data_IF_252804716071
#
_entry.id   IF_252804716071
#
_cell.length_a   1.000
_cell.length_b   1.000
_cell.length_c   1.000
_cell.angle_alpha   90.00
_cell.angle_beta   90.00
_cell.angle_gamma   90.00
#
_symmetry.space_group_name_H-M   'P 1'
#
loop_
_entity.id
_entity.type
_entity.pdbx_description
1 polymer ?
#
# COMPACT_ATOMS: atom_id res chain seq x y z
N UNK A 1 -10.27 49.45 -28.86
CA UNK A 1 -10.10 48.04 -29.28
C UNK A 1 -9.40 46.94 -28.72
N UNK A 2 -10.10 45.64 -29.00
CA UNK A 2 -10.12 44.84 -28.31
C UNK A 2 -9.08 44.19 -28.71
N UNK A 3 -8.09 43.23 -28.06
CA UNK A 3 -6.81 42.56 -28.50
C UNK A 3 -6.98 41.21 -27.88
N UNK A 4 -7.34 40.73 -28.33
CA UNK A 4 -7.60 39.03 -27.44
C UNK A 4 -6.02 38.13 -27.97
N UNK A 5 -5.02 37.91 -27.48
CA UNK A 5 -4.10 36.56 -27.46
C UNK A 5 -4.46 35.50 -27.27
N UNK A 6 -4.39 34.75 -27.93
CA UNK A 6 -4.85 33.38 -27.98
C UNK A 6 -3.37 32.77 -27.11
N UNK A 7 -2.76 32.17 -26.34
CA UNK A 7 -2.11 31.59 -26.17
C UNK A 7 -2.22 30.02 -25.68
N UNK A 8 -1.65 28.75 -26.44
CA UNK A 8 -2.05 27.74 -25.73
C UNK A 8 -0.76 26.96 -25.18
N UNK A 9 -1.03 26.33 -23.63
CA UNK A 9 -0.24 26.17 -23.04
C UNK A 9 -0.59 24.28 -22.90
N UNK A 10 0.58 23.34 -22.61
CA UNK A 10 0.93 22.07 -22.22
C UNK A 10 1.09 22.17 -20.74
N UNK A 11 0.00 20.61 -20.59
CA UNK A 11 -0.04 20.60 -19.33
C UNK A 11 0.59 20.67 -17.84
N UNK A 12 -0.11 21.16 -16.69
CA UNK A 12 -0.53 21.00 -15.32
C UNK A 12 -0.16 22.09 -14.09
N UNK A 13 -1.16 22.24 -13.86
CA UNK A 13 -1.09 23.07 -12.57
C UNK A 13 -1.48 24.47 -12.21
N UNK A 14 -2.27 24.76 -11.14
CA UNK A 14 -2.44 25.75 -10.72
C UNK A 14 -3.36 27.05 -11.29
N UNK A 15 -4.77 27.20 -10.97
CA UNK A 15 -5.73 28.69 -11.52
C UNK A 15 -4.81 29.89 -10.37
N UNK A 16 -4.19 30.75 -11.17
CA UNK A 16 -3.66 32.52 -10.70
C UNK A 16 -5.01 33.10 -10.77
N UNK A 17 -5.75 33.21 -9.50
CA UNK A 17 -6.84 34.59 -9.67
C UNK A 17 -5.66 35.67 -9.37
N UNK A 18 -6.08 36.36 -10.39
CA UNK A 18 -5.31 37.92 -10.05
C UNK A 18 -6.76 38.94 -9.86
N UNK A 19 -7.00 39.19 -8.43
CA UNK A 19 -7.76 40.38 -8.38
C UNK A 19 -7.14 42.04 -8.18
N UNK A 20 -8.10 42.71 -8.78
CA UNK A 20 -7.28 43.95 -9.00
C UNK A 20 -8.51 44.97 -8.21
N UNK A 21 -7.93 45.63 -7.64
CA UNK A 21 -9.02 46.53 -7.12
C UNK A 21 -7.92 48.61 -6.99
N UNK A 22 -8.82 48.85 -7.77
CA UNK A 22 -8.54 50.58 -8.08
C UNK A 22 -9.09 51.48 -7.25
N UNK A 23 -8.18 52.04 -6.06
CA UNK A 23 -8.02 53.01 -5.28
C UNK A 23 -7.86 54.36 -5.99
N UNK A 24 -8.48 55.22 -6.30
CA UNK A 24 -8.03 56.57 -6.65
C UNK A 24 -7.66 57.41 -5.19
N UNK A 25 -6.66 57.95 -5.04
CA UNK A 25 -6.21 59.36 -4.59
C UNK A 25 -5.31 60.14 -5.28
N UNK A 26 -5.74 61.23 -5.58
CA UNK A 26 -4.37 62.49 -6.28
C UNK A 26 -3.77 61.84 -6.66
N UNK A 27 -3.41 61.78 -7.94
CA UNK A 27 -2.54 62.57 -8.94
C UNK A 27 -1.34 61.36 -9.50
N UNK A 28 -1.56 59.97 -8.82
CA UNK A 28 -0.44 59.15 -9.24
C UNK A 28 -1.00 57.73 -8.93
N UNK A 29 -1.09 57.29 -10.62
CA UNK A 29 -1.17 55.56 -10.52
C UNK A 29 -0.04 55.05 -10.22
N UNK A 30 -0.13 54.34 -9.64
CA UNK A 30 0.69 53.13 -8.65
C UNK A 30 -0.58 52.07 -8.79
N UNK A 31 0.17 51.12 -9.59
CA UNK A 31 0.02 49.63 -9.45
C UNK A 31 0.45 49.08 -8.81
N UNK A 32 -0.03 48.91 -7.38
CA UNK A 32 0.06 47.75 -6.39
C UNK A 32 -0.10 46.33 -6.60
N UNK A 33 1.05 45.89 -7.54
CA UNK A 33 1.07 44.03 -7.73
C UNK A 33 1.34 43.00 -6.01
N UNK A 34 0.40 43.43 -5.12
CA UNK A 34 0.36 42.48 -3.92
C UNK A 34 0.40 41.07 -4.90
N UNK A 35 1.85 40.05 -4.41
CA UNK A 35 1.62 38.96 -4.33
C UNK A 35 1.01 38.20 -3.27
N UNK A 36 0.00 37.51 -2.80
CA UNK A 36 -0.05 37.18 -1.97
C UNK A 36 -0.35 34.98 -1.95
N UNK A 37 0.81 34.91 -1.38
CA UNK A 37 1.24 33.43 -1.14
C UNK A 37 0.29 33.02 -0.26
N UNK A 38 -0.58 32.15 -0.44
CA UNK A 38 -1.63 31.62 0.93
C UNK A 38 -0.75 30.33 0.94
N UNK A 39 0.35 30.18 2.36
CA UNK A 39 0.78 29.20 2.91
C UNK A 39 -0.12 28.13 4.42
N UNK A 40 -0.24 27.14 3.99
CA UNK A 40 -1.32 26.43 5.03
C UNK A 40 -0.37 26.19 5.86
N UNK A 41 -0.40 26.84 7.28
CA UNK A 41 0.48 26.50 8.36
C UNK A 41 0.75 25.28 8.76
N UNK A 42 2.36 25.78 8.98
CA UNK A 42 3.12 24.49 9.92
C UNK A 42 4.21 25.58 10.39
N UNK A 43 3.96 25.56 12.16
CA UNK A 43 4.95 26.75 12.76
C UNK A 43 6.74 26.34 12.44
N UNK A 44 7.33 27.71 12.84
CA UNK A 44 8.43 27.71 13.32
C UNK A 44 8.69 29.17 12.92
N UNK A 45 9.80 29.64 13.47
CA UNK A 45 10.19 31.21 13.93
C UNK A 45 10.37 32.38 12.83
N UNK A 46 9.90 32.99 13.15
CA UNK A 46 10.05 34.61 12.15
C UNK A 46 11.54 35.46 12.55
N UNK A 47 11.72 35.34 11.25
CA UNK A 47 12.85 36.34 11.17
C UNK A 47 12.73 37.47 10.08
N UNK A 48 12.08 38.82 10.17
CA UNK A 48 11.94 39.76 9.78
C UNK A 48 13.33 40.73 9.44
N UNK A 49 13.49 40.74 8.14
CA UNK A 49 14.62 41.70 7.41
C UNK A 49 14.22 42.43 6.63
N UNK A 50 13.79 43.68 6.56
CA UNK A 50 13.10 45.02 5.94
C UNK A 50 14.49 45.36 5.15
N UNK A 51 14.13 44.86 3.71
CA UNK A 51 14.90 45.85 2.53
C UNK A 51 13.80 46.65 2.41
N UNK A 52 14.47 48.18 2.73
CA UNK A 52 14.16 49.33 1.77
C UNK A 52 14.80 49.55 0.19
N UNK A 53 13.67 50.42 -0.51
CA UNK A 53 14.38 50.27 -1.39
C UNK A 53 14.05 51.73 -1.88
N UNK A 54 14.86 52.69 -2.04
CA UNK A 54 14.68 54.11 -2.71
C UNK A 54 15.50 54.20 -4.07
N UNK A 55 14.39 54.50 -4.84
CA UNK A 55 15.28 54.76 -6.48
C UNK A 55 14.32 54.28 -7.43
N UNK A 56 14.25 55.68 -8.54
CA UNK A 56 13.89 55.54 -9.54
C UNK A 56 14.02 54.80 -10.70
N UNK A 57 12.40 54.60 -11.39
CA UNK A 57 12.99 53.94 -12.95
C UNK A 57 13.76 53.93 -13.81
N UNK A 58 14.71 53.36 -14.38
CA UNK A 58 15.37 53.10 -15.51
C UNK A 58 15.58 52.03 -16.16
N UNK A 59 15.54 51.87 -17.39
CA UNK A 59 15.00 50.36 -18.02
C UNK A 59 16.66 49.47 -17.91
N UNK A 60 16.19 48.16 -17.41
CA UNK A 60 16.58 47.32 -16.74
C UNK A 60 16.80 46.63 -18.00
N UNK A 61 17.71 46.33 -19.24
CA UNK A 61 18.06 45.08 -20.08
C UNK A 61 18.03 43.63 -19.65
N UNK A 62 17.47 43.02 -19.34
CA UNK A 62 17.60 41.53 -19.27
C UNK A 62 18.91 40.67 -19.64
N UNK A 63 19.82 40.86 -19.45
CA UNK A 63 21.22 39.87 -19.73
C UNK A 63 21.27 38.81 -19.45
N UNK A 64 21.10 37.53 -19.86
CA UNK A 64 21.21 36.29 -19.29
C UNK A 64 22.45 36.20 -18.89
N UNK A 65 22.36 35.38 -17.65
CA UNK A 65 23.69 35.17 -16.69
C UNK A 65 24.40 33.60 -17.32
N UNK A 66 25.77 34.08 -17.48
CA UNK A 66 26.47 32.78 -17.90
C UNK A 66 26.31 31.42 -17.47
N UNK A 67 25.71 30.40 -18.31
CA UNK A 67 25.68 28.87 -18.03
C UNK A 67 26.53 28.65 -16.85
N UNK A 68 26.89 28.62 -15.81
CA UNK A 68 27.92 27.49 -14.79
C UNK A 68 28.01 26.48 -15.27
N UNK A 69 28.55 25.17 -16.11
CA UNK A 69 28.57 24.10 -16.02
C UNK A 69 29.06 23.42 -14.82
N UNK A 70 27.79 23.78 -13.92
CA UNK A 70 28.33 22.61 -12.61
C UNK A 70 27.50 20.85 -13.40
N UNK A 71 28.18 20.16 -13.15
CA UNK A 71 27.75 18.54 -13.00
C UNK A 71 27.50 18.47 -12.06
N UNK A 72 25.66 18.31 -12.38
CA UNK A 72 25.19 17.85 -11.01
C UNK A 72 25.42 16.06 -11.25
N UNK A 73 26.38 16.00 -10.47
CA UNK A 73 26.33 14.24 -9.80
C UNK A 73 25.25 14.28 -8.92
N UNK A 74 24.19 13.53 -8.96
CA UNK A 74 23.23 13.28 -8.11
C UNK A 74 23.85 12.30 -6.95
N UNK A 75 24.13 13.28 -6.23
CA UNK A 75 24.95 12.59 -4.45
C UNK A 75 23.32 12.12 -4.08
N UNK A 76 23.18 10.68 -4.17
CA UNK A 76 22.72 9.43 -3.13
C UNK A 76 23.02 10.00 -1.90
N UNK A 77 21.63 11.02 -1.55
CA UNK A 77 21.35 10.83 0.19
C UNK A 77 21.38 9.48 0.37
N UNK A 78 22.36 8.76 0.70
CA UNK A 78 21.96 7.67 1.55
C UNK A 78 22.48 8.35 3.08
N UNK A 79 21.30 9.20 3.60
CA UNK A 79 21.04 9.03 5.12
C UNK A 79 20.79 7.52 5.34
N UNK A 80 21.95 7.05 5.99
CA UNK A 80 21.89 5.76 6.38
C UNK A 80 21.53 5.97 8.42
N UNK A 81 20.07 6.05 8.25
CA UNK A 81 20.10 5.34 9.61
C UNK A 81 20.35 3.71 9.11
N UNK A 82 21.14 3.07 9.49
CA UNK A 82 21.05 1.52 9.81
C UNK A 82 19.62 1.10 9.91
N UNK A 83 19.03 0.88 8.50
CA UNK A 83 17.98 0.35 8.75
C UNK A 83 17.48 -0.23 9.53
N UNK A 84 16.26 0.01 10.46
CA UNK A 84 15.69 -1.57 11.03
C UNK A 84 15.50 -1.92 10.68
N UNK A 85 15.99 -3.47 10.44
CA UNK A 85 15.35 -4.95 9.81
C UNK A 85 13.56 -4.54 9.49
N UNK A 86 13.05 -4.97 9.03
CA UNK A 86 11.50 -5.32 9.06
C UNK A 86 11.22 -6.13 10.11
N UNK A 87 10.78 -6.43 11.25
CA UNK A 87 10.54 -7.60 11.66
C UNK A 87 8.64 -8.02 12.22
N UNK A 88 8.47 -9.13 11.86
CA UNK A 88 7.42 -9.52 12.00
C UNK A 88 7.19 -10.73 13.12
N UNK A 89 6.18 -10.29 14.08
CA UNK A 89 6.02 -11.18 15.31
C UNK A 89 5.00 -12.10 15.05
N UNK A 90 4.77 -13.12 14.91
CA UNK A 90 3.77 -14.13 14.59
C UNK A 90 4.00 -15.71 15.36
N UNK A 91 3.08 -16.22 15.19
CA UNK A 91 3.46 -17.44 15.43
C UNK A 91 4.09 -18.31 14.15
N UNK A 92 4.46 -19.55 14.10
CA UNK A 92 5.53 -19.93 13.48
C UNK A 92 4.33 -20.52 12.05
N UNK A 93 3.71 -19.90 11.68
CA UNK A 93 2.51 -21.09 10.35
C UNK A 93 1.88 -19.45 9.78
N UNK A 94 0.68 -19.31 9.28
CA UNK A 94 0.21 -18.82 8.30
C UNK A 94 -0.33 -17.58 8.97
N UNK A 95 -1.49 -18.33 9.53
CA UNK A 95 -2.63 -16.76 10.65
C UNK A 95 -2.40 -15.97 9.80
N UNK A 96 -2.99 -14.76 10.45
CA UNK A 96 -3.45 -13.58 9.79
C UNK A 96 -1.93 -12.88 9.26
N UNK A 97 -0.95 -13.29 9.58
CA UNK A 97 0.76 -12.91 9.12
C UNK A 97 1.02 -13.49 7.27
N UNK A 98 0.41 -14.13 6.99
CA UNK A 98 0.75 -14.93 5.77
C UNK A 98 0.15 -13.96 4.39
N UNK A 99 -0.83 -13.42 4.40
CA UNK A 99 -0.44 -12.30 3.32
C UNK A 99 0.02 -10.94 3.43
N UNK A 100 0.84 -10.68 4.78
CA UNK A 100 1.72 -9.74 4.93
C UNK A 100 2.85 -10.41 4.35
N UNK A 101 3.17 -11.69 5.02
CA UNK A 101 4.43 -11.76 3.96
C UNK A 101 4.69 -11.66 2.68
N UNK A 102 3.58 -12.55 1.78
CA UNK A 102 3.07 -12.36 0.64
C UNK A 102 3.26 -10.79 -0.38
N UNK A 103 3.04 -10.05 0.74
CA UNK A 103 2.63 -8.82 -0.08
C UNK A 103 4.40 -8.00 0.51
N UNK A 104 5.07 -7.95 1.05
CA UNK A 104 6.23 -8.32 1.45
C UNK A 104 7.54 -8.74 0.81
N UNK A 105 7.40 -9.73 0.55
CA UNK A 105 7.95 -10.65 -0.24
C UNK A 105 7.70 -10.55 -1.74
N UNK A 106 6.74 -9.66 -2.36
CA UNK A 106 6.53 -9.00 -3.79
C UNK A 106 7.07 -7.86 -3.72
N UNK A 107 7.12 -7.01 -2.89
CA UNK A 107 7.79 -5.56 -2.82
C UNK A 107 9.30 -6.30 -3.03
N UNK A 108 9.45 -7.20 -2.73
CA UNK A 108 11.44 -7.75 -2.36
C UNK A 108 12.15 -6.79 -1.23
N UNK A 109 11.01 -6.82 -0.18
CA UNK A 109 11.39 -6.17 1.53
C UNK A 109 11.93 -7.53 1.94
N UNK A 110 13.37 -7.37 2.12
CA UNK A 110 13.86 -8.70 3.45
C UNK A 110 13.38 -8.11 4.70
N UNK A 111 12.77 -9.34 5.50
CA UNK A 111 11.96 -9.03 7.00
C UNK A 111 12.60 -10.45 7.45
N UNK A 112 12.63 -10.16 8.96
CA UNK A 112 13.29 -11.22 10.53
C UNK A 112 11.42 -11.44 10.65
N UNK A 113 11.62 -12.78 11.18
CA UNK A 113 10.78 -13.28 12.11
C UNK A 113 10.93 -13.90 12.87
N UNK A 114 10.35 -12.85 14.24
CA UNK A 114 10.09 -13.53 15.86
C UNK A 114 8.55 -14.68 16.06
N UNK A 115 9.34 -15.80 16.45
CA UNK A 115 8.03 -16.58 16.48
C UNK A 115 6.87 -16.52 17.93
N UNK A 116 5.96 -16.60 18.09
CA UNK A 116 5.01 -16.68 19.61
C UNK A 116 4.85 -18.41 19.57
N UNK A 117 6.36 -18.64 20.91
CA UNK A 117 6.17 -20.25 20.81
C UNK A 117 5.73 -20.74 22.67
N UNK A 118 5.52 -19.22 23.48
CA UNK A 118 4.93 -19.50 25.06
C UNK A 118 3.78 -17.84 25.00
N UNK A 119 3.26 -18.95 25.84
CA UNK A 119 2.38 -17.64 26.61
C UNK A 119 3.37 -16.29 27.18
N UNK A 120 4.10 -16.71 28.16
CA UNK A 120 4.75 -15.81 28.30
C UNK A 120 5.22 -14.45 27.53
N UNK A 121 5.73 -15.01 26.39
CA UNK A 121 6.31 -14.41 24.93
C UNK A 121 5.14 -13.39 25.02
N UNK A 122 4.07 -14.08 24.78
CA UNK A 122 2.49 -12.87 24.32
C UNK A 122 2.55 -11.97 25.42
N UNK A 123 2.47 -12.43 26.60
CA UNK A 123 1.87 -11.55 27.78
C UNK A 123 3.03 -10.42 28.28
N UNK A 124 4.36 -10.51 27.79
CA UNK A 124 5.43 -9.83 27.57
C UNK A 124 5.09 -8.54 26.82
N UNK A 125 4.75 -9.03 25.65
CA UNK A 125 4.51 -8.20 24.64
C UNK A 125 3.18 -6.87 24.88
N UNK A 126 2.45 -7.71 25.80
CA UNK A 126 1.26 -6.89 26.15
C UNK A 126 1.94 -5.83 27.17
N UNK A 127 2.50 -6.41 28.15
CA UNK A 127 3.51 -5.72 29.18
C UNK A 127 3.85 -4.63 28.83
N UNK A 128 4.92 -5.14 27.75
CA UNK A 128 5.49 -3.69 27.42
C UNK A 128 5.34 -2.64 26.01
N UNK A 129 3.65 -2.86 25.81
CA UNK A 129 3.00 -2.08 25.54
C UNK A 129 2.65 -2.19 23.97
N UNK A 130 3.55 -3.20 23.27
CA UNK A 130 4.17 -3.34 22.11
C UNK A 130 2.97 -3.43 21.14
N UNK A 131 1.33 -4.05 21.79
CA UNK A 131 -0.10 -4.61 20.78
C UNK A 131 -0.84 -3.73 21.34
N UNK A 132 -0.88 -2.51 20.59
CA UNK A 132 -2.30 -1.48 21.17
C UNK A 132 -3.54 -2.34 21.37
N UNK A 133 -4.01 -3.30 21.14
CA UNK A 133 -5.16 -4.30 21.33
C UNK A 133 -4.65 -5.44 21.94
N UNK A 134 -3.72 -5.59 22.42
CA UNK A 134 -3.73 -7.11 23.29
C UNK A 134 -3.19 -7.94 21.80
N UNK A 135 -3.24 -7.84 20.86
CA UNK A 135 -3.56 -8.76 19.39
C UNK A 135 -2.17 -8.97 18.61
N UNK A 136 -1.75 -9.88 18.12
CA UNK A 136 -1.06 -9.80 17.07
C UNK A 136 -1.69 -10.36 15.57
N UNK A 137 -1.17 -9.84 14.36
CA UNK A 137 -0.16 -9.76 13.74
C UNK A 137 0.91 -8.09 14.47
N UNK A 138 2.09 -8.34 14.84
CA UNK A 138 3.02 -7.16 15.02
C UNK A 138 3.74 -6.93 13.96
N UNK A 139 3.72 -5.81 13.70
CA UNK A 139 5.07 -6.05 12.46
C UNK A 139 5.90 -4.59 12.75
N UNK A 140 7.16 -4.09 13.10
CA UNK A 140 8.09 -3.49 13.49
C UNK A 140 8.61 -3.23 11.81
N UNK A 141 8.44 -1.80 11.69
CA UNK A 141 8.84 -1.11 10.28
C UNK A 141 9.19 0.66 10.27
N UNK A 142 10.25 0.81 9.48
CA UNK A 142 10.20 2.62 9.38
C UNK A 142 10.00 2.97 11.30
N UNK A 143 10.88 2.76 12.36
CA UNK A 143 10.69 2.65 13.88
C UNK A 143 9.01 2.87 14.19
N UNK A 144 8.04 2.26 13.41
CA UNK A 144 6.65 2.20 13.81
C UNK A 144 6.39 0.67 14.24
N UNK A 145 5.62 0.34 15.28
CA UNK A 145 5.06 -0.73 15.73
C UNK A 145 3.06 -0.70 15.55
N UNK A 146 3.40 -1.41 13.58
CA UNK A 146 2.27 -1.85 13.14
C UNK A 146 1.44 -2.92 13.61
N UNK A 147 0.10 -2.67 14.29
CA UNK A 147 -0.65 -3.85 14.61
C UNK A 147 -1.94 -3.87 13.47
N UNK A 148 -3.33 -4.49 13.57
CA UNK A 148 -4.49 -4.53 12.36
C UNK A 148 -3.54 -5.00 11.75
N UNK A 149 -4.46 -6.38 11.22
CA UNK A 149 -3.19 -6.82 9.52
C UNK A 149 -4.17 -5.70 8.25
N UNK A 150 -5.35 -5.27 8.42
CA UNK A 150 -5.10 -4.41 7.25
C UNK A 150 -4.44 -3.06 7.23
N UNK A 151 -4.12 -2.77 8.50
CA UNK A 151 -3.60 -1.43 8.83
C UNK A 151 -1.91 -1.83 8.28
N UNK A 152 -1.75 -2.86 8.62
CA UNK A 152 -0.28 -3.38 8.25
C UNK A 152 0.09 -3.43 6.70
N UNK A 153 -1.03 -4.07 5.70
CA UNK A 153 -1.10 -4.25 4.44
C UNK A 153 -1.13 -2.91 3.86
N UNK A 154 -2.57 -2.06 4.22
CA UNK A 154 -2.49 -0.95 3.82
C UNK A 154 -1.04 0.45 3.60
N UNK A 155 -0.38 0.11 5.07
CA UNK A 155 0.95 0.52 5.04
C UNK A 155 1.93 0.11 3.90
N UNK A 156 2.06 -0.76 3.84
CA UNK A 156 2.76 -1.76 2.72
C UNK A 156 2.93 -1.44 1.20
N UNK A 157 1.23 -1.82 1.02
CA UNK A 157 1.04 -1.56 -0.36
C UNK A 157 0.80 0.07 -0.56
N UNK A 158 0.48 1.23 0.07
CA UNK A 158 1.08 2.32 0.17
C UNK A 158 1.95 2.62 -0.58
N UNK A 159 3.56 2.27 0.82
CA UNK A 159 4.57 2.30 0.58
C UNK A 159 5.68 2.02 -0.56
N UNK A 160 5.05 0.75 -1.07
CA UNK A 160 5.95 0.09 -2.54
C UNK A 160 4.89 0.26 -3.73
N UNK A 161 4.62 1.25 -4.07
CA UNK A 161 3.11 1.76 -4.84
C UNK A 161 2.75 0.41 -5.08
N UNK A 162 2.17 -0.48 -4.59
CA UNK A 162 0.70 -1.40 -4.99
C UNK A 162 -0.44 -1.30 -4.67
N UNK A 163 -0.97 -0.32 -4.35
CA UNK A 163 -1.87 0.85 -3.85
C UNK A 163 -3.22 1.55 -4.91
N UNK A 164 -2.12 1.28 -6.24
CA UNK A 164 -3.10 2.32 -7.17
C UNK A 164 -2.61 3.46 -7.60
N UNK A 165 -2.60 4.36 -8.64
CA UNK A 165 -2.11 5.54 -8.42
C UNK A 165 -3.06 6.33 -8.25
N UNK A 166 -4.41 6.38 -7.67
CA UNK A 166 -5.13 7.37 -7.66
C UNK A 166 -6.47 7.03 -6.55
N UNK A 167 -6.99 7.74 -5.72
CA UNK A 167 -8.24 7.27 -4.91
C UNK A 167 -9.42 6.54 -5.74
N UNK A 168 -9.60 5.94 -7.32
CA UNK A 168 -10.09 5.55 -7.91
C UNK A 168 -10.21 3.87 -8.04
N UNK A 169 -8.65 3.84 -8.24
CA UNK A 169 -7.90 2.46 -8.86
C UNK A 169 -7.67 2.43 -6.83
N UNK A 170 -7.23 2.74 -5.80
CA UNK A 170 -7.36 2.59 -5.11
C UNK A 170 -8.39 1.81 -3.96
N UNK A 171 -9.82 2.33 -4.29
CA UNK A 171 -10.54 2.18 -3.87
C UNK A 171 -11.36 0.71 -4.10
N UNK A 172 -11.33 1.00 -5.62
CA UNK A 172 -11.23 -0.48 -6.55
C UNK A 172 -10.43 -2.01 -5.76
N UNK A 173 -9.12 -1.49 -5.45
CA UNK A 173 -8.09 -2.81 -4.88
C UNK A 173 -8.66 -3.27 -3.80
N UNK A 174 -9.27 -1.70 -2.70
CA UNK A 174 -9.80 -2.24 -1.40
C UNK A 174 -11.22 -3.20 -1.86
N UNK A 175 -12.16 -2.76 -2.57
CA UNK A 175 -13.39 -3.84 -2.53
C UNK A 175 -12.82 -5.28 -3.16
N UNK A 176 -11.63 -5.20 -3.99
CA UNK A 176 -11.59 -6.51 -4.32
C UNK A 176 -10.44 -7.40 -3.15
N UNK A 177 -9.80 -6.84 -2.72
CA UNK A 177 -9.21 -6.88 -1.11
C UNK A 177 -10.21 -7.63 0.13
N UNK A 178 -11.23 -6.90 -0.04
CA UNK A 178 -11.98 -7.05 1.06
C UNK A 178 -12.86 -8.14 1.13
N UNK A 179 -13.00 -8.29 0.07
CA UNK A 179 -14.13 -9.69 -0.83
C UNK A 179 -13.19 -10.96 -1.05
N UNK A 180 -11.77 -10.70 -1.30
CA UNK A 180 -10.78 -11.73 -0.89
C UNK A 180 -10.74 -11.97 0.65
N UNK A 181 -10.87 -11.51 1.29
CA UNK A 181 -10.78 -11.60 3.18
C UNK A 181 -11.65 -12.19 3.70
N UNK A 182 -13.06 -11.84 3.43
CA UNK A 182 -14.11 -12.61 3.32
C UNK A 182 -14.63 -13.82 3.11
N UNK A 183 -13.61 -14.23 1.83
CA UNK A 183 -13.08 -15.43 1.24
C UNK A 183 -12.66 -16.39 2.10
N UNK A 184 -11.33 -15.46 2.67
CA UNK A 184 -10.21 -16.50 3.36
C UNK A 184 -10.58 -16.45 5.02
N UNK A 185 -11.23 -15.52 5.48
CA UNK A 185 -11.38 -15.93 6.96
C UNK A 185 -12.05 -17.18 7.30
N UNK A 186 -12.86 -17.38 6.61
CA UNK A 186 -13.39 -18.98 7.29
C UNK A 186 -12.29 -19.99 6.94
N UNK A 187 -11.40 -19.50 5.98
CA UNK A 187 -10.79 -21.14 5.88
C UNK A 187 -9.19 -20.53 6.45
N UNK A 188 -9.15 -19.41 7.22
CA UNK A 188 -8.37 -19.26 8.18
C UNK A 188 -8.60 -19.91 9.61
N UNK A 189 -10.06 -19.80 10.01
CA UNK A 189 -10.56 -20.89 10.97
C UNK A 189 -10.69 -22.22 10.78
N UNK A 190 -11.11 -22.15 9.79
CA UNK A 190 -11.05 -23.79 9.33
C UNK A 190 -10.30 -25.32 9.92
N UNK A 191 -8.87 -24.84 10.38
CA UNK A 191 -8.07 -25.64 11.14
C UNK A 191 -8.51 -25.90 12.34
N UNK A 192 -9.20 -24.94 12.85
CA UNK A 192 -9.37 -24.92 14.44
C UNK A 192 -11.00 -25.27 14.81
N UNK A 193 -11.85 -25.83 13.86
CA UNK A 193 -13.25 -26.40 13.41
C UNK A 193 -13.41 -27.98 13.82
N UNK A 194 -14.60 -27.99 15.03
CA UNK A 194 -14.55 -29.22 15.29
C UNK A 194 -14.60 -30.71 14.52
N UNK A 195 -14.22 -31.55 14.65
CA UNK A 195 -14.20 -32.53 13.92
C UNK A 195 -15.18 -32.54 13.03
N UNK A 196 -15.94 -33.03 13.37
CA UNK A 196 -17.65 -33.53 13.07
C UNK A 196 -18.30 -32.73 11.87
N UNK A 197 -17.67 -30.86 11.66
CA UNK A 197 -18.19 -30.01 11.10
C UNK A 197 -17.53 -29.25 9.76
N UNK A 198 -15.81 -30.30 10.24
CA UNK A 198 -14.80 -29.49 9.02
C UNK A 198 -15.92 -29.61 7.97
N UNK A 199 -16.31 -31.24 7.49
CA UNK A 199 -16.47 -31.28 6.17
C UNK A 199 -17.52 -30.55 5.24
N UNK A 200 -18.37 -29.90 6.28
CA UNK A 200 -19.59 -29.22 6.35
C UNK A 200 -18.92 -27.62 5.66
N UNK A 201 -18.13 -27.43 6.63
CA UNK A 201 -17.70 -25.67 7.07
C UNK A 201 -16.82 -26.22 5.54
N UNK A 202 -15.96 -26.80 5.39
CA UNK A 202 -15.03 -27.18 4.02
C UNK A 202 -16.15 -26.75 2.41
N UNK A 203 -17.02 -27.82 2.49
CA UNK A 203 -18.24 -27.56 1.35
C UNK A 203 -18.80 -26.33 1.34
N UNK A 204 -18.83 -25.26 2.50
CA UNK A 204 -19.80 -24.01 2.45
C UNK A 204 -18.45 -22.83 1.71
N UNK A 205 -17.40 -22.83 1.98
CA UNK A 205 -15.94 -22.35 1.86
C UNK A 205 -15.99 -22.63 0.30
N UNK A 206 -15.75 -23.68 0.13
CA UNK A 206 -15.53 -23.92 -1.60
C UNK A 206 -16.36 -23.41 -2.64
N UNK A 207 -17.86 -23.92 -1.84
CA UNK A 207 -19.06 -23.36 -2.54
C UNK A 207 -19.19 -21.34 -2.80
N UNK A 208 -19.17 -21.06 -1.73
CA UNK A 208 -19.18 -19.54 -1.85
C UNK A 208 -17.74 -18.88 -3.17
N UNK A 209 -17.05 -19.59 -2.49
CA UNK A 209 -15.55 -19.88 -4.14
C UNK A 209 -16.04 -19.68 -5.41
N UNK A 210 -16.82 -20.41 -5.36
CA UNK A 210 -17.07 -20.96 -7.22
C UNK A 210 -18.88 -20.48 -6.99
N UNK A 211 -19.22 -19.86 -6.23
CA UNK A 211 -20.54 -19.17 -6.81
C UNK A 211 -20.51 -17.92 -6.38
N UNK A 212 -19.43 -17.07 -5.86
CA UNK A 212 -19.52 -15.83 -4.89
C UNK A 212 -18.63 -15.17 -5.67
N UNK A 213 -17.34 -15.80 -4.60
CA UNK A 213 -16.00 -14.37 -5.47
C UNK A 213 -15.35 -15.16 -6.56
N UNK A 214 -15.16 -16.09 -7.25
CA UNK A 214 -14.20 -16.38 -8.29
C UNK A 214 -14.91 -15.50 -9.49
N UNK A 215 -16.54 -15.87 -9.61
CA UNK A 215 -17.14 -15.37 -10.78
C UNK A 215 -16.84 -13.67 -10.83
N UNK A 216 -16.99 -13.13 -9.73
CA UNK A 216 -16.39 -11.43 -9.64
C UNK A 216 -15.03 -11.38 -10.63
N UNK A 217 -13.94 -12.11 -10.27
CA UNK A 217 -12.67 -11.53 -10.61
C UNK A 217 -12.74 -12.01 -11.80
N UNK A 218 -12.97 -13.09 -12.00
CA UNK A 218 -13.43 -13.86 -13.51
C UNK A 218 -14.08 -12.76 -14.83
N UNK A 219 -15.14 -12.37 -13.75
CA UNK A 219 -15.46 -11.30 -15.00
C UNK A 219 -14.66 -9.75 -15.25
N UNK A 220 -14.30 -9.35 -13.89
CA UNK A 220 -13.29 -8.55 -13.84
C UNK A 220 -12.26 -8.69 -15.06
N UNK A 221 -11.56 -9.68 -14.81
CA UNK A 221 -10.73 -9.92 -15.82
C UNK A 221 -11.29 -10.31 -17.15
N UNK A 222 -12.13 -10.65 -17.64
CA UNK A 222 -12.64 -10.50 -18.93
C UNK A 222 -13.07 -9.55 -19.50
N UNK A 223 -13.88 -8.41 -18.12
CA UNK A 223 -14.59 -7.24 -19.16
C UNK A 223 -13.50 -6.02 -19.99
N UNK A 224 -12.04 -6.36 -19.00
CA UNK A 224 -11.38 -5.07 -19.19
C UNK A 224 -10.47 -5.65 -20.21
N UNK A 225 -10.09 -7.20 -20.01
CA UNK A 225 -9.18 -7.80 -20.87
C UNK A 225 -7.91 -7.67 -20.63
N UNK A 226 -7.77 -7.32 -19.45
CA UNK A 226 -5.98 -6.90 -19.24
C UNK A 226 -5.57 -7.87 -18.37
N UNK A 227 -4.35 -7.68 -17.36
CA UNK A 227 -3.30 -8.73 -17.38
C UNK A 227 -3.30 -9.00 -15.59
N UNK A 228 -3.71 -7.70 -14.99
CA UNK A 228 -4.12 -7.30 -13.80
C UNK A 228 -5.77 -7.12 -13.23
N UNK A 229 -6.05 -7.01 -12.32
CA UNK A 229 -7.41 -6.93 -11.54
C UNK A 229 -7.68 -5.18 -11.74
N UNK A 230 -6.50 -4.23 -11.33
CA UNK A 230 -6.84 -2.60 -11.66
C UNK A 230 -5.73 -2.31 -12.10
N UNK A 231 -5.67 -1.30 -13.12
CA UNK A 231 -5.31 -1.01 -13.86
C UNK A 231 -4.33 -1.65 -14.88
N UNK A 232 -2.94 -1.28 -15.41
CA UNK A 232 -1.87 -1.93 -15.66
C UNK A 232 -0.67 -2.53 -15.07
N UNK A 233 -0.99 -2.72 -13.67
CA UNK A 233 0.05 -2.74 -12.91
C UNK A 233 -0.21 -3.84 -11.85
N UNK A 234 1.01 -4.70 -11.55
CA UNK A 234 0.54 -5.12 -10.55
C UNK A 234 -0.03 -4.82 -9.23
N UNK A 235 -0.82 -4.68 -8.49
CA UNK A 235 -1.31 -4.35 -6.76
C UNK A 235 -1.33 -5.55 -5.97
N UNK A 236 -1.67 -5.08 -5.05
CA UNK A 236 -2.15 -6.00 -3.90
C UNK A 236 -3.40 -6.70 -4.01
N UNK A 237 -4.30 -6.29 -4.68
CA UNK A 237 -5.30 -6.74 -4.81
C UNK A 237 -4.98 -8.48 -6.07
N UNK A 238 -4.08 -8.30 -6.73
CA UNK A 238 -3.30 -9.51 -7.66
C UNK A 238 -3.31 -10.43 -6.46
N UNK A 239 -1.85 -9.78 -6.04
CA UNK A 239 -0.85 -10.78 -4.54
C UNK A 239 -2.50 -11.71 -3.96
N UNK A 240 -2.89 -10.59 -3.37
CA UNK A 240 -3.98 -11.04 -2.55
C UNK A 240 -5.12 -12.12 -3.35
N UNK A 241 -5.51 -11.82 -4.10
CA UNK A 241 -5.93 -12.87 -5.01
C UNK A 241 -5.19 -13.96 -5.59
N UNK A 242 -4.07 -14.28 -5.56
CA UNK A 242 -3.55 -15.68 -6.03
C UNK A 242 -3.16 -16.06 -4.55
N UNK A 243 -2.83 -15.65 -3.64
CA UNK A 243 -2.60 -16.12 -2.48
C UNK A 243 -3.82 -16.91 -2.03
N UNK A 244 -4.91 -16.31 -2.48
CA UNK A 244 -6.23 -17.23 -2.06
C UNK A 244 -6.43 -18.48 -3.19
N UNK A 245 -6.33 -18.36 -4.31
CA UNK A 245 -6.76 -18.92 -5.20
C UNK A 245 -5.73 -20.65 -4.92
N UNK A 246 -4.35 -20.04 -4.25
CA UNK A 246 -3.28 -21.16 -3.88
C UNK A 246 -4.27 -21.88 -3.05
N UNK A 247 -4.67 -21.46 -1.58
CA UNK A 247 -5.08 -21.43 -0.71
C UNK A 247 -6.35 -23.08 -0.80
N UNK A 248 -7.27 -21.97 -1.74
CA UNK A 248 -8.46 -22.57 -2.11
C UNK A 248 -7.87 -24.22 -2.73
N UNK A 249 -7.20 -24.00 -3.89
CA UNK A 249 -6.78 -25.26 -4.32
C UNK A 249 -6.01 -26.13 -3.55
N UNK A 250 -5.37 -26.09 -2.54
CA UNK A 250 -5.14 -27.08 -1.69
C UNK A 250 -5.86 -27.77 -0.97
N UNK A 251 -7.52 -27.27 -1.39
CA UNK A 251 -8.34 -28.14 -0.41
C UNK A 251 -9.78 -28.74 -1.75
N UNK A 252 -9.22 -28.06 -2.81
CA UNK A 252 -9.79 -28.45 -3.86
C UNK A 252 -9.14 -28.39 -5.35
N UNK A 253 -8.06 -29.18 -5.52
CA UNK A 253 -7.30 -28.63 -7.07
C UNK A 253 -7.98 -28.53 -7.87
N UNK A 254 -9.20 -28.66 -8.76
CA UNK A 254 -9.84 -29.06 -9.65
C UNK A 254 -10.61 -27.31 -9.11
N UNK A 255 -10.72 -26.34 -8.55
CA UNK A 255 -11.83 -25.31 -8.36
C UNK A 255 -11.63 -24.20 -9.12
N UNK A 256 -10.61 -24.47 -9.82
CA UNK A 256 -10.38 -23.19 -11.08
C UNK A 256 -10.91 -23.92 -12.56
N UNK A 257 -11.21 -25.45 -12.66
CA UNK A 257 -11.72 -25.40 -14.30
C UNK A 257 -12.58 -25.04 -14.61
N UNK A 258 -13.73 -24.11 -14.19
CA UNK A 258 -14.75 -23.27 -14.67
C UNK A 258 -14.31 -21.47 -15.16
N UNK A 259 -13.17 -21.10 -14.82
CA UNK A 259 -12.84 -20.42 -14.43
C UNK A 259 -11.09 -19.99 -15.36
N UNK A 260 -11.32 -19.87 -16.64
CA UNK A 260 -10.58 -19.37 -17.65
C UNK A 260 -9.20 -18.40 -17.04
N UNK A 261 -10.16 -17.47 -17.45
CA UNK A 261 -9.34 -16.29 -17.09
C UNK A 261 -8.62 -16.28 -15.78
N UNK A 262 -8.93 -16.77 -14.49
CA UNK A 262 -8.45 -16.69 -13.28
C UNK A 262 -7.31 -17.91 -13.05
N UNK A 263 -7.34 -18.92 -14.17
CA UNK A 263 -5.98 -20.05 -14.69
C UNK A 263 -5.10 -19.12 -15.40
N UNK A 264 -5.43 -18.19 -16.24
CA UNK A 264 -4.24 -17.63 -16.89
C UNK A 264 -3.87 -16.41 -15.84
N UNK A 265 -4.76 -15.89 -15.07
CA UNK A 265 -4.19 -14.93 -14.00
C UNK A 265 -3.29 -15.42 -12.91
N UNK A 266 -3.71 -17.04 -12.76
CA UNK A 266 -2.81 -17.54 -11.81
C UNK A 266 -1.28 -18.28 -12.20
N UNK A 267 -1.44 -18.64 -13.83
CA UNK A 267 0.13 -18.73 -14.24
C UNK A 267 0.72 -17.46 -14.36
N UNK A 268 -0.18 -16.32 -14.94
CA UNK A 268 0.97 -15.08 -14.60
C UNK A 268 1.16 -14.22 -13.77
N UNK A 269 0.78 -14.30 -12.73
CA UNK A 269 1.16 -13.62 -11.60
C UNK A 269 2.28 -14.34 -11.08
N UNK A 270 1.56 -15.81 -10.84
CA UNK A 270 2.85 -17.06 -10.33
C UNK A 270 4.62 -16.42 -11.09
N UNK A 271 4.06 -15.79 -12.09
CA UNK A 271 6.10 -15.98 -12.76
C UNK A 271 6.60 -14.80 -12.53
N UNK A 272 5.57 -13.90 -11.88
CA UNK A 272 6.18 -12.57 -11.81
C UNK A 272 7.62 -12.92 -10.71
N UNK A 273 8.71 -12.68 -11.05
CA UNK A 273 10.14 -12.77 -10.58
C UNK A 273 10.02 -12.93 -9.12
N UNK A 274 10.08 -11.91 -8.22
CA UNK A 274 9.81 -11.65 -6.75
C UNK A 274 8.69 -12.92 -6.15
N UNK A 275 7.56 -12.91 -6.63
CA UNK A 275 6.40 -14.26 -6.08
C UNK A 275 6.65 -15.52 -6.61
N UNK A 276 7.22 -15.60 -7.83
CA UNK A 276 8.18 -16.96 -8.02
C UNK A 276 9.11 -17.64 -7.55
N UNK A 277 9.76 -16.24 -6.73
CA UNK A 277 11.10 -16.73 -5.63
C UNK A 277 10.47 -16.89 -4.07
N UNK A 278 9.13 -16.17 -3.28
CA UNK A 278 8.52 -16.20 -2.87
C UNK A 278 8.16 -17.60 -2.73
N UNK A 279 7.38 -18.25 -3.89
CA UNK A 279 6.70 -19.59 -4.21
C UNK A 279 7.62 -21.25 -4.08
N UNK A 280 9.44 -20.83 -4.58
CA UNK A 280 10.29 -21.51 -4.49
C UNK A 280 10.36 -22.11 -2.82
N UNK A 281 10.95 -23.83 -3.17
CA UNK A 281 11.28 -24.13 -1.41
C UNK A 281 11.93 -23.22 -0.77
N UNK A 282 12.28 -23.35 0.26
CA UNK A 282 13.43 -22.69 1.30
C UNK A 282 12.88 -21.19 1.44
N UNK A 283 12.24 -20.22 0.72
CA UNK A 283 11.29 -19.32 0.87
C UNK A 283 10.71 -18.93 2.42
N UNK A 284 10.48 -17.72 2.93
CA UNK A 284 9.49 -17.23 4.26
C UNK A 284 8.07 -17.96 4.28
N UNK A 285 7.13 -18.46 3.18
CA UNK A 285 5.91 -18.89 2.61
C UNK A 285 5.96 -20.08 3.65
N UNK A 286 4.79 -19.92 4.55
CA UNK A 286 4.31 -20.51 5.68
C UNK A 286 3.37 -22.38 5.48
N UNK A 287 4.21 -23.28 5.63
CA UNK A 287 2.85 -24.43 4.97
C UNK A 287 1.42 -24.20 5.52
N UNK A 288 0.52 -24.80 4.60
CA UNK A 288 -0.82 -25.20 5.37
C UNK A 288 -0.82 -25.32 6.92
N UNK A 289 -1.44 -24.96 7.92
CA UNK A 289 -1.61 -25.14 9.36
C UNK A 289 -1.73 -26.52 9.88
N UNK A 290 -0.87 -27.44 10.28
CA UNK A 290 -0.80 -28.52 10.86
C UNK A 290 -1.70 -28.53 12.67
N UNK A 291 -2.21 -29.72 12.93
CA UNK A 291 -2.34 -30.50 14.71
C UNK A 291 -1.17 -29.25 15.57
N UNK A 292 -0.24 -29.08 15.38
CA UNK A 292 0.83 -28.42 16.33
C UNK A 292 1.07 -26.97 16.02
N UNK A 293 0.60 -26.49 15.10
CA UNK A 293 0.40 -24.96 15.34
C UNK A 293 -1.13 -24.46 15.56
N UNK A 294 -2.25 -25.58 15.21
CA UNK A 294 -3.33 -25.17 16.38
C UNK A 294 -3.46 -25.83 17.82
N UNK A 295 -2.63 -26.37 18.26
CA UNK A 295 -2.25 -26.74 19.79
C UNK A 295 -1.11 -25.33 20.63
N UNK A 296 -0.30 -25.29 19.99
CA UNK A 296 0.75 -23.99 20.09
C UNK A 296 -0.41 -22.73 20.31
N UNK A 297 -1.24 -22.61 19.12
CA UNK A 297 -1.72 -21.50 18.91
C UNK A 297 -3.00 -21.34 20.10
N UNK A 298 -3.64 -22.46 20.18
CA UNK A 298 -4.41 -22.56 21.59
C UNK A 298 -3.82 -22.47 22.73
N UNK A 299 -2.82 -22.57 23.21
CA UNK A 299 -1.84 -22.82 24.35
C UNK A 299 -1.42 -21.11 24.62
N UNK A 300 -0.91 -20.66 23.57
CA UNK A 300 0.07 -19.27 24.01
C UNK A 300 -1.80 -18.46 24.24
N UNK A 301 -2.28 -18.04 23.48
CA UNK A 301 -3.92 -17.49 23.03
C UNK A 301 -4.43 -17.70 24.12
N UNK A 302 -4.85 -18.67 24.76
CA UNK A 302 -5.76 -19.19 25.57
C UNK A 302 -7.22 -19.63 25.05
N UNK A 303 -7.37 -19.86 23.92
CA UNK A 303 -8.14 -19.93 22.89
C UNK A 303 -8.54 -21.69 22.57
#
# INVERSE_FOLDING_TARGET
>A
MTFCMSVSFPHSLSEMIVDSSLKKKKGRTETIRRLCLHESQWGGAFWSTKLKFEGTCSSISLQRPPLLKGSFVAGDHQVGNMGEKTRLTYFNGRGRMESIRWLLATAEVEFEETFLETREQYLQLIKDGCLLFDQVPLVEMDGLKLVQTRAILNYIAGKYNLHGKDLKERVQIDMYVEGISDLLAPLLMYPFSPSEKKKEHLASILEKATTKYFPVYERALKQHGQDFLVGSCLSWADVQLLEAILAIEEKKADVLAQFPQLQAFKKRISNIPSIKKFLQPGSQRKPPPDDAYVALVRKVLNM
#
